data_IF_626676797752
#
_entry.id   IF_626676797752
#
_cell.length_a   1.000
_cell.length_b   1.000
_cell.length_c   1.000
_cell.angle_alpha   90.00
_cell.angle_beta   90.00
_cell.angle_gamma   90.00
#
_symmetry.space_group_name_H-M   'P 1'
#
loop_
_entity.id
_entity.type
_entity.pdbx_description
1 polymer ?
#
# COMPACT_ATOMS: atom_id res chain seq x y z
N UNK A 1 16.51 -76.09 41.39
CA UNK A 1 18.16 -76.21 41.66
C UNK A 1 18.12 -76.31 39.68
N UNK A 2 19.17 -75.23 40.24
CA UNK A 2 20.21 -74.68 38.63
C UNK A 2 20.59 -72.92 38.99
N UNK A 3 21.17 -72.71 39.58
CA UNK A 3 21.57 -71.09 38.99
C UNK A 3 22.05 -70.64 37.66
N UNK A 4 21.70 -69.65 37.63
CA UNK A 4 22.44 -69.11 36.30
C UNK A 4 22.73 -67.58 36.48
N UNK A 5 23.86 -67.05 36.29
CA UNK A 5 24.34 -65.82 36.76
C UNK A 5 24.14 -65.12 35.32
N UNK A 6 23.79 -63.78 36.01
CA UNK A 6 23.82 -63.31 34.72
C UNK A 6 24.47 -61.73 34.41
N UNK A 7 25.28 -62.15 33.75
CA UNK A 7 26.43 -60.86 33.16
C UNK A 7 25.76 -59.59 33.22
N UNK A 8 26.20 -58.27 34.15
CA UNK A 8 25.50 -57.05 33.87
C UNK A 8 27.00 -56.50 32.69
N UNK A 9 26.48 -56.16 31.63
CA UNK A 9 26.99 -55.35 30.62
C UNK A 9 26.23 -53.88 30.86
N UNK A 10 27.39 -52.85 31.05
CA UNK A 10 27.39 -51.39 31.34
C UNK A 10 28.02 -51.07 29.78
N UNK A 11 26.87 -50.48 28.99
CA UNK A 11 27.24 -49.53 27.93
C UNK A 11 26.93 -48.38 28.14
N UNK A 12 28.02 -47.40 27.76
CA UNK A 12 28.22 -45.73 28.22
C UNK A 12 28.11 -45.15 26.88
N UNK A 13 27.11 -44.70 27.10
CA UNK A 13 26.27 -43.67 26.16
C UNK A 13 26.81 -42.51 25.94
N UNK A 14 28.02 -42.16 24.71
CA UNK A 14 28.24 -40.90 24.78
C UNK A 14 27.13 -40.37 23.65
N UNK A 15 26.58 -39.24 24.39
CA UNK A 15 25.91 -38.12 24.28
C UNK A 15 26.53 -37.06 23.76
N UNK A 16 26.76 -37.12 22.02
CA UNK A 16 26.98 -36.14 20.83
C UNK A 16 26.52 -34.52 21.25
N UNK A 17 26.63 -33.76 22.41
CA UNK A 17 25.57 -32.14 22.13
C UNK A 17 25.88 -32.27 20.50
N UNK A 18 25.19 -31.99 19.51
CA UNK A 18 24.99 -31.06 18.87
C UNK A 18 24.48 -29.62 19.03
N UNK A 19 25.78 -29.22 19.53
CA UNK A 19 24.88 -27.74 19.06
C UNK A 19 24.67 -26.75 17.95
N UNK A 20 23.64 -26.88 17.68
CA UNK A 20 22.86 -26.17 17.07
C UNK A 20 23.04 -24.42 16.89
N UNK A 21 23.82 -24.42 16.03
CA UNK A 21 23.66 -23.21 15.63
C UNK A 21 22.63 -22.68 15.12
N UNK A 22 21.50 -21.67 15.58
CA UNK A 22 20.22 -21.77 14.73
C UNK A 22 20.99 -20.29 13.63
N UNK A 23 20.97 -20.71 12.86
CA UNK A 23 21.58 -19.36 11.41
C UNK A 23 20.62 -18.37 12.04
N UNK A 24 20.75 -16.75 12.27
CA UNK A 24 19.78 -15.99 12.36
C UNK A 24 19.06 -15.90 10.52
N UNK A 25 18.01 -15.99 10.35
CA UNK A 25 17.57 -15.50 8.98
C UNK A 25 18.07 -14.14 8.04
N UNK A 26 19.07 -14.52 7.26
CA UNK A 26 19.70 -13.32 6.36
C UNK A 26 19.09 -12.53 6.54
N UNK A 27 18.63 -10.59 6.48
CA UNK A 27 17.88 -9.92 6.58
C UNK A 27 18.21 -9.89 4.51
N UNK A 28 17.20 -9.94 4.23
CA UNK A 28 17.23 -10.18 2.53
C UNK A 28 17.49 -8.21 2.28
N UNK A 29 18.40 -8.60 1.10
CA UNK A 29 19.03 -7.49 0.83
C UNK A 29 17.88 -6.15 0.28
N UNK A 30 17.73 -5.12 0.30
CA UNK A 30 16.54 -3.95 0.15
C UNK A 30 16.51 -4.43 -1.43
N UNK A 31 15.62 -3.83 -2.25
CA UNK A 31 15.10 -4.21 -3.53
C UNK A 31 16.14 -3.00 -4.23
N UNK A 32 15.96 -3.55 -5.47
CA UNK A 32 16.88 -2.12 -6.15
C UNK A 32 16.12 -2.27 -7.47
N UNK A 33 16.50 -0.15 -7.87
CA UNK A 33 15.12 -0.36 -9.07
C UNK A 33 16.06 -0.94 -10.15
N UNK A 34 17.05 -1.86 -10.48
CA UNK A 34 17.59 -2.49 -11.20
C UNK A 34 16.95 -3.56 -11.24
N UNK A 35 16.33 -4.21 -10.22
CA UNK A 35 15.57 -5.70 -10.47
C UNK A 35 14.19 -5.42 -10.86
N UNK A 36 13.74 -4.28 -11.25
CA UNK A 36 12.25 -4.28 -12.05
C UNK A 36 13.10 -3.68 -13.47
N UNK A 37 14.19 -3.44 -14.03
CA UNK A 37 14.51 -3.01 -15.30
C UNK A 37 14.42 -1.42 -15.44
N UNK A 38 13.84 -0.81 -13.77
CA UNK A 38 14.29 0.61 -13.88
C UNK A 38 15.74 1.01 -13.74
N UNK A 39 15.52 2.70 -13.74
CA UNK A 39 17.31 3.37 -13.62
C UNK A 39 15.99 4.38 -12.98
N UNK A 40 17.40 5.01 -12.23
CA UNK A 40 17.08 6.28 -11.15
C UNK A 40 17.29 7.37 -11.73
N UNK A 41 16.42 8.00 -11.71
CA UNK A 41 16.24 9.56 -12.10
C UNK A 41 15.89 10.39 -10.93
N UNK A 42 17.05 11.42 -10.28
CA UNK A 42 17.12 11.60 -8.79
C UNK A 42 16.85 10.72 -8.13
N UNK A 43 16.02 10.67 -6.88
CA UNK A 43 14.99 10.01 -6.04
C UNK A 43 14.33 9.08 -6.30
N UNK A 44 13.60 8.94 -7.68
CA UNK A 44 12.82 8.52 -8.46
C UNK A 44 13.10 7.16 -8.84
N UNK A 45 12.71 5.91 -9.07
CA UNK A 45 13.19 4.75 -10.10
C UNK A 45 12.03 4.73 -10.77
N UNK A 46 12.27 5.28 -12.09
CA UNK A 46 11.79 5.29 -12.97
C UNK A 46 11.94 3.66 -14.54
N UNK A 47 10.78 3.23 -14.56
CA UNK A 47 10.49 1.67 -15.37
C UNK A 47 9.66 2.32 -16.32
N UNK A 48 10.56 2.18 -17.64
CA UNK A 48 9.64 2.61 -19.27
C UNK A 48 9.83 1.15 -19.88
N UNK A 49 8.84 0.47 -20.09
CA UNK A 49 8.66 -0.43 -20.96
C UNK A 49 7.51 -0.58 -22.31
N UNK A 50 8.67 -0.74 -23.60
CA UNK A 50 7.34 -0.44 -24.45
C UNK A 50 7.75 -2.18 -25.43
N UNK A 51 6.68 -2.52 -26.03
CA UNK A 51 6.22 -3.70 -26.41
C UNK A 51 5.19 -3.37 -27.77
N UNK A 52 5.16 -4.28 -28.44
CA UNK A 52 4.20 -3.95 -29.73
C UNK A 52 2.75 -3.78 -29.42
N UNK A 53 2.42 -4.52 -28.17
CA UNK A 53 1.08 -4.94 -27.43
C UNK A 53 1.13 -4.28 -26.25
N UNK A 54 1.55 -3.16 -25.55
CA UNK A 54 1.69 -2.60 -24.61
C UNK A 54 2.57 -1.06 -24.81
N UNK A 55 2.64 0.07 -23.35
CA UNK A 55 3.26 0.72 -22.77
C UNK A 55 3.02 0.78 -21.47
N UNK A 56 4.37 1.12 -20.92
CA UNK A 56 4.44 1.05 -19.34
C UNK A 56 5.05 2.05 -19.03
N UNK A 57 4.65 2.87 -18.24
CA UNK A 57 5.82 4.01 -17.00
C UNK A 57 5.62 4.07 -15.70
N UNK A 58 6.06 3.85 -14.75
CA UNK A 58 5.97 3.39 -13.34
C UNK A 58 7.18 4.32 -12.56
N UNK A 59 6.98 5.10 -11.75
CA UNK A 59 7.94 5.73 -11.19
C UNK A 59 7.41 5.52 -10.05
N UNK A 60 8.32 5.61 -8.90
CA UNK A 60 8.46 5.36 -7.23
C UNK A 60 9.58 5.97 -6.54
N UNK A 61 9.75 6.39 -4.94
CA UNK A 61 10.56 7.14 -4.77
C UNK A 61 11.49 5.59 -4.07
N UNK A 62 12.56 5.79 -4.52
CA UNK A 62 13.72 4.87 -3.76
C UNK A 62 14.16 4.60 -2.62
N UNK A 63 13.79 5.85 -1.81
CA UNK A 63 14.27 6.32 -0.61
C UNK A 63 13.17 5.89 0.52
N UNK A 64 11.79 5.59 0.03
CA UNK A 64 10.93 5.28 1.06
C UNK A 64 10.74 4.39 1.84
N UNK A 65 10.79 4.97 3.49
CA UNK A 65 11.34 3.87 4.33
C UNK A 65 10.58 2.68 4.70
N UNK A 66 9.46 2.77 3.91
CA UNK A 66 8.67 0.76 3.45
C UNK A 66 9.03 0.51 2.05
N UNK A 67 10.23 1.15 1.89
CA UNK A 67 10.32 0.22 0.34
C UNK A 67 10.04 -0.71 -0.62
N UNK A 68 10.43 -1.92 0.85
CA UNK A 68 10.05 -3.13 0.87
C UNK A 68 8.34 -3.43 -0.07
N UNK A 69 7.48 -3.01 0.75
CA UNK A 69 6.24 -3.29 0.38
C UNK A 69 5.53 -2.13 -0.51
N UNK A 70 6.52 -1.47 -0.61
CA UNK A 70 6.50 -0.43 -2.01
C UNK A 70 6.79 -1.32 -3.33
N UNK A 71 7.99 -1.83 -3.50
CA UNK A 71 8.03 -2.50 -4.23
C UNK A 71 7.87 -3.61 -4.64
N UNK A 72 6.87 -4.65 -3.63
CA UNK A 72 6.24 -5.60 -4.01
C UNK A 72 4.83 -5.16 -4.71
N UNK A 73 4.19 -4.14 -4.37
CA UNK A 73 3.41 -3.38 -4.90
C UNK A 73 3.57 -3.00 -6.20
N UNK A 74 4.73 -2.54 -6.50
CA UNK A 74 5.26 -2.25 -7.96
C UNK A 74 5.27 -3.34 -8.73
N UNK A 75 6.06 -4.11 -8.49
CA UNK A 75 6.13 -5.89 -9.06
C UNK A 75 4.63 -6.03 -9.48
N UNK A 76 4.07 -6.79 -8.44
CA UNK A 76 2.95 -7.18 -8.32
C UNK A 76 2.07 -6.00 -9.65
N UNK A 77 1.75 -4.98 -10.20
CA UNK A 77 0.79 -3.81 -10.30
C UNK A 77 1.68 -4.60 -12.07
N UNK A 78 3.01 -4.00 -12.41
CA UNK A 78 3.22 -4.03 -12.96
C UNK A 78 3.79 -5.77 -14.18
N UNK A 79 3.58 -6.64 -13.34
CA UNK A 79 3.60 -7.68 -13.50
C UNK A 79 2.35 -8.24 -14.11
N UNK A 80 1.24 -7.83 -13.35
CA UNK A 80 0.11 -8.29 -13.63
C UNK A 80 -0.46 -7.65 -14.82
N UNK A 81 0.21 -6.52 -15.54
CA UNK A 81 -0.29 -5.50 -16.80
C UNK A 81 0.40 -6.31 -17.73
N UNK A 82 1.17 -6.77 -17.36
CA UNK A 82 2.34 -7.41 -18.32
C UNK A 82 1.66 -8.78 -18.92
N UNK A 83 1.39 -9.25 -18.05
CA UNK A 83 0.40 -10.58 -18.18
C UNK A 83 -0.88 -10.34 -18.40
N UNK A 84 -1.59 -9.46 -18.63
CA UNK A 84 -2.72 -9.08 -18.92
C UNK A 84 -2.49 -9.10 -20.76
N UNK A 85 -1.65 -7.96 -20.37
CA UNK A 85 -1.31 -7.03 -22.08
C UNK A 85 -0.70 -9.05 -22.74
N UNK A 86 0.47 -9.76 -22.82
CA UNK A 86 1.09 -11.00 -23.25
C UNK A 86 0.17 -11.93 -23.21
N UNK A 87 -1.39 -11.86 -22.43
CA UNK A 87 -1.86 -13.15 -22.54
C UNK A 87 -2.53 -13.72 -23.51
N UNK A 88 -3.12 -15.17 -23.67
CA UNK A 88 -3.28 -15.27 -24.41
C UNK A 88 -4.77 -14.99 -25.42
N UNK A 89 -5.54 -14.28 -24.86
CA UNK A 89 -6.78 -13.38 -24.69
C UNK A 89 -6.58 -11.83 -24.73
N UNK A 90 -5.30 -11.58 -24.67
CA UNK A 90 -5.00 -10.01 -25.22
C UNK A 90 -5.71 -9.74 -27.24
N UNK A 91 -6.12 -8.39 -26.57
CA UNK A 91 -6.74 -7.66 -27.58
C UNK A 91 -5.84 -7.50 -28.82
N UNK A 92 -5.91 -6.66 -29.58
CA UNK A 92 -5.12 -6.01 -30.78
C UNK A 92 -4.64 -4.37 -30.66
N UNK A 93 -5.14 -4.01 -29.04
CA UNK A 93 -5.27 -2.41 -28.90
C UNK A 93 -4.36 -2.56 -27.98
N UNK A 94 -2.96 -1.48 -27.98
CA UNK A 94 -2.03 -1.44 -26.96
C UNK A 94 -2.59 -0.85 -25.85
N UNK A 95 -2.36 -2.19 -25.36
CA UNK A 95 -2.63 -1.49 -23.39
C UNK A 95 -1.79 -0.29 -23.14
N UNK A 96 -1.84 0.04 -21.76
CA UNK A 96 -1.52 1.50 -21.50
C UNK A 96 -1.50 1.06 -19.77
N UNK A 97 -0.31 1.63 -19.24
CA UNK A 97 -0.19 1.67 -17.97
C UNK A 97 0.91 2.72 -17.35
N UNK A 98 0.60 3.83 -16.53
CA UNK A 98 1.19 4.88 -16.24
C UNK A 98 0.82 4.90 -14.57
N UNK A 99 1.70 4.68 -13.41
CA UNK A 99 2.21 4.66 -12.71
C UNK A 99 2.64 5.90 -12.19
N UNK A 100 2.06 7.45 -11.17
CA UNK A 100 3.00 8.40 -10.72
C UNK A 100 2.48 8.61 -9.34
N UNK A 101 3.40 8.69 -8.78
CA UNK A 101 3.67 8.82 -7.40
C UNK A 101 3.43 10.44 -6.78
N UNK A 102 2.98 10.56 -6.27
CA UNK A 102 3.02 12.12 -5.07
C UNK A 102 3.41 11.81 -3.37
N UNK A 103 4.80 12.61 -3.28
CA UNK A 103 4.40 12.61 -1.77
C UNK A 103 4.27 13.69 -0.77
N UNK A 104 3.38 13.17 -0.03
CA UNK A 104 3.57 13.91 1.31
C UNK A 104 3.91 14.01 2.19
N UNK A 105 3.81 14.56 3.50
CA UNK A 105 4.69 14.67 4.74
C UNK A 105 4.04 15.65 6.01
N UNK A 106 3.99 15.19 7.34
CA UNK A 106 3.67 15.75 8.34
C UNK A 106 4.89 16.15 9.41
N UNK A 107 4.58 17.39 9.85
CA UNK A 107 5.45 17.29 11.31
C UNK A 107 4.85 17.98 12.37
N UNK A 108 3.54 17.60 12.19
CA UNK A 108 2.71 17.78 13.52
C UNK A 108 2.01 16.53 13.80
N UNK A 109 1.63 16.12 14.97
CA UNK A 109 1.20 14.64 15.40
C UNK A 109 0.47 14.39 14.42
N UNK A 110 0.14 13.14 13.99
CA UNK A 110 1.34 12.14 14.06
C UNK A 110 2.45 12.45 13.08
N UNK A 111 3.44 13.02 14.07
CA UNK A 111 4.81 13.22 14.01
C UNK A 111 5.48 12.84 12.70
N UNK A 112 6.07 13.08 11.80
CA UNK A 112 7.35 12.57 11.22
C UNK A 112 6.77 11.37 10.58
N UNK A 113 5.51 11.77 9.47
CA UNK A 113 4.83 11.01 8.70
C UNK A 113 5.48 11.02 7.36
N UNK A 114 5.58 10.14 6.26
CA UNK A 114 5.76 10.37 5.05
C UNK A 114 4.64 9.16 4.33
N UNK A 115 4.04 9.89 3.02
CA UNK A 115 2.91 9.46 2.50
C UNK A 115 3.54 9.47 1.49
N UNK A 116 3.20 8.30 0.34
CA UNK A 116 3.63 8.42 -1.12
C UNK A 116 2.10 7.90 -1.38
N UNK A 117 1.40 8.56 -2.60
CA UNK A 117 0.20 8.39 -3.13
C UNK A 117 0.78 8.22 -4.99
N UNK A 118 0.41 7.13 -4.93
CA UNK A 118 0.66 6.12 -6.73
C UNK A 118 -1.14 6.34 -6.99
N UNK A 119 -1.37 7.66 -8.25
CA UNK A 119 -2.46 7.54 -9.20
C UNK A 119 -1.76 6.35 -10.71
N UNK A 120 -2.63 5.44 -11.01
CA UNK A 120 -2.49 4.57 -11.49
C UNK A 120 -3.85 4.69 -12.57
N UNK A 121 -3.04 4.89 -13.91
CA UNK A 121 -4.03 4.90 -15.06
C UNK A 121 -3.67 3.77 -15.83
N UNK A 122 -4.84 2.52 -16.25
CA UNK A 122 -4.84 1.81 -16.61
C UNK A 122 -6.10 1.53 -17.87
N UNK A 123 -5.45 1.14 -19.05
CA UNK A 123 -6.15 0.83 -19.90
C UNK A 123 -5.48 -1.33 -20.34
N UNK A 124 -6.30 -1.88 -19.97
CA UNK A 124 -6.31 -3.46 -20.60
C UNK A 124 -7.05 -3.71 -21.40
N UNK A 125 -7.41 -2.91 -22.14
CA UNK A 125 -8.47 -3.25 -23.24
C UNK A 125 -9.61 -3.89 -22.64
N UNK A 126 -10.77 -2.99 -21.70
CA UNK A 126 -11.64 -2.96 -21.32
C UNK A 126 -12.44 -1.86 -22.10
N UNK A 127 -13.66 -2.16 -21.72
CA UNK A 127 -14.98 -0.71 -22.12
C UNK A 127 -14.23 0.53 -21.87
N UNK A 128 -13.51 1.02 -20.83
CA UNK A 128 -12.81 1.59 -20.21
C UNK A 128 -11.86 2.05 -19.88
N UNK A 129 -10.62 3.13 -20.23
CA UNK A 129 -9.44 2.85 -18.92
C UNK A 129 -10.06 3.46 -17.80
N UNK A 130 -9.16 3.01 -16.61
CA UNK A 130 -9.69 2.81 -15.27
C UNK A 130 -8.13 3.80 -14.50
N UNK A 131 -8.64 4.45 -13.76
CA UNK A 131 -7.72 5.45 -13.04
C UNK A 131 -8.17 5.31 -11.46
N UNK A 132 -7.19 4.52 -10.47
CA UNK A 132 -7.30 4.28 -9.01
C UNK A 132 -5.84 5.08 -8.63
N UNK A 133 -6.14 4.88 -7.07
CA UNK A 133 -5.26 5.10 -5.80
C UNK A 133 -4.96 4.06 -5.11
N UNK A 134 -3.13 4.16 -4.94
CA UNK A 134 -3.01 3.46 -4.07
C UNK A 134 -2.20 4.17 -3.09
N UNK A 135 -2.06 4.10 -1.66
CA UNK A 135 -1.42 4.81 -0.46
C UNK A 135 -0.65 3.80 -0.18
N UNK A 136 0.93 4.50 0.14
CA UNK A 136 1.26 3.98 1.60
C UNK A 136 1.76 5.18 2.31
N UNK A 137 1.71 4.97 3.69
CA UNK A 137 1.66 5.87 4.81
C UNK A 137 2.59 5.09 5.90
N UNK A 138 3.97 5.71 5.96
CA UNK A 138 4.66 6.02 7.22
C UNK A 138 4.85 6.53 8.40
N UNK A 139 5.10 6.05 9.75
CA UNK A 139 5.20 6.91 11.02
C UNK A 139 6.86 6.85 11.12
N UNK A 140 7.75 7.71 11.07
CA UNK A 140 9.02 7.41 11.22
C UNK A 140 9.53 7.11 12.88
N UNK A 141 8.79 7.58 13.98
CA UNK A 141 8.95 7.34 15.00
C UNK A 141 9.14 5.91 15.43
N UNK A 142 7.44 5.47 15.36
CA UNK A 142 7.00 3.98 15.31
C UNK A 142 8.38 2.69 14.15
N UNK A 143 8.71 3.88 13.55
CA UNK A 143 8.65 2.55 12.31
C UNK A 143 7.64 1.64 11.32
N UNK A 144 6.65 2.16 11.64
CA UNK A 144 5.47 1.24 11.11
C UNK A 144 4.70 1.94 10.03
N UNK A 145 4.00 1.30 9.54
CA UNK A 145 2.61 1.70 8.05
C UNK A 145 1.70 2.16 8.73
N UNK A 146 1.17 3.32 8.74
CA UNK A 146 0.07 3.64 8.79
C UNK A 146 -1.02 3.42 7.70
N UNK A 147 -2.37 2.68 8.82
CA UNK A 147 -3.73 2.09 8.05
C UNK A 147 -5.00 2.30 8.57
N UNK A 148 -5.74 2.94 7.49
CA UNK A 148 -7.27 3.04 8.26
C UNK A 148 -8.15 1.93 9.28
N UNK A 149 -7.67 0.79 8.44
CA UNK A 149 -8.14 -0.67 9.62
C UNK A 149 -6.66 -1.40 9.69
N UNK A 150 -6.40 -1.61 10.61
CA UNK A 150 -4.62 -2.69 10.91
C UNK A 150 -5.53 -4.08 10.77
N UNK A 151 -6.50 -4.70 10.62
CA UNK A 151 -7.20 -5.72 10.45
C UNK A 151 -6.35 -6.97 11.36
N UNK A 152 -6.46 -6.57 12.86
CA UNK A 152 -5.21 -6.71 13.60
C UNK A 152 -3.80 -7.31 13.67
N UNK A 153 -3.08 -7.22 12.28
CA UNK A 153 -1.80 -6.86 11.83
C UNK A 153 -0.75 -6.55 12.91
N UNK A 154 0.31 -7.32 13.76
CA UNK A 154 1.29 -6.51 14.02
C UNK A 154 2.26 -5.31 13.56
N UNK A 155 2.61 -4.44 14.44
CA UNK A 155 3.17 -3.42 13.97
C UNK A 155 2.70 -2.76 12.29
N UNK A 156 1.52 -2.69 12.71
CA UNK A 156 0.85 -1.25 12.04
C UNK A 156 0.40 -0.51 12.61
N UNK A 157 0.27 0.82 12.79
CA UNK A 157 -0.48 1.82 13.38
C UNK A 157 -1.93 2.06 12.74
N UNK A 158 -3.18 2.21 13.36
CA UNK A 158 -4.31 2.77 12.70
C UNK A 158 -4.04 4.08 12.71
N UNK A 159 -4.69 4.99 11.63
CA UNK A 159 -4.74 6.49 11.39
C UNK A 159 -5.56 6.85 12.43
N UNK A 160 -6.28 6.41 13.03
CA UNK A 160 -7.15 7.10 14.43
C UNK A 160 -7.12 5.87 15.35
N UNK A 161 -7.35 6.35 16.57
CA UNK A 161 -7.30 5.76 17.79
C UNK A 161 -8.38 4.51 18.18
N UNK A 162 -8.14 3.65 18.39
CA UNK A 162 -9.18 2.51 18.56
C UNK A 162 -10.29 3.04 19.66
N UNK A 163 -11.29 2.29 19.06
CA UNK A 163 -12.62 2.93 19.29
C UNK A 163 -13.67 4.40 19.08
N UNK A 164 -12.50 5.49 18.27
CA UNK A 164 -13.19 6.56 17.77
C UNK A 164 -13.47 6.18 16.53
N UNK A 165 -15.31 7.05 16.21
CA UNK A 165 -15.60 6.82 14.77
C UNK A 165 -15.45 8.19 14.24
N UNK A 166 -14.67 8.35 13.41
CA UNK A 166 -14.10 9.71 12.71
C UNK A 166 -15.26 9.89 11.44
N UNK A 167 -15.89 8.88 10.96
CA UNK A 167 -16.52 8.63 9.85
C UNK A 167 -17.33 9.98 9.97
N UNK A 168 -18.38 9.87 10.89
CA UNK A 168 -19.81 10.90 10.58
C UNK A 168 -18.98 12.71 10.49
N UNK A 169 -17.95 12.97 10.71
CA UNK A 169 -17.06 14.03 11.00
C UNK A 169 -16.76 14.00 9.28
N UNK A 170 -15.66 13.22 9.11
CA UNK A 170 -15.01 13.34 7.41
C UNK A 170 -16.35 13.17 6.68
N UNK A 171 -16.95 12.28 6.46
CA UNK A 171 -17.80 12.48 5.48
C UNK A 171 -18.52 13.37 4.77
N UNK A 172 -19.34 14.93 5.80
CA UNK A 172 -19.51 15.87 5.39
C UNK A 172 -18.62 16.60 5.15
N UNK A 173 -17.67 16.65 5.67
CA UNK A 173 -16.25 17.63 4.75
C UNK A 173 -16.38 16.84 3.68
N UNK A 174 -15.96 15.89 3.13
CA UNK A 174 -15.38 15.41 1.84
C UNK A 174 -16.93 15.51 1.32
N UNK A 175 -18.09 15.56 1.42
CA UNK A 175 -19.16 16.29 0.53
C UNK A 175 -18.89 17.38 0.15
N UNK A 176 -19.39 18.28 1.21
CA UNK A 176 -18.69 19.82 0.95
C UNK A 176 -17.62 20.01 -0.18
N UNK A 177 -16.18 19.26 0.45
CA UNK A 177 -15.64 19.94 -0.58
C UNK A 177 -15.79 19.31 -2.33
N UNK A 178 -16.06 18.56 -1.95
CA UNK A 178 -16.81 17.57 -3.52
C UNK A 178 -17.61 18.92 -4.32
N UNK A 179 -18.79 18.97 -3.62
CA UNK A 179 -19.51 20.19 -3.80
C UNK A 179 -18.95 21.35 -4.32
N UNK A 180 -17.66 21.81 -3.61
CA UNK A 180 -16.45 22.68 -4.38
C UNK A 180 -16.14 22.81 -5.66
N UNK A 181 -15.65 21.28 -5.24
CA UNK A 181 -14.91 20.90 -6.94
C UNK A 181 -16.09 20.63 -8.25
N UNK A 182 -16.52 20.33 -7.85
CA UNK A 182 -17.89 20.15 -8.99
C UNK A 182 -18.83 21.23 -8.85
N UNK A 183 -19.05 22.03 -8.62
CA UNK A 183 -19.86 22.72 -8.44
C UNK A 183 -21.45 22.55 -8.17
N UNK A 184 -21.81 21.70 -8.00
CA UNK A 184 -23.02 20.85 -7.29
C UNK A 184 -23.02 19.79 -6.18
N UNK A 185 -23.92 19.53 -5.46
CA UNK A 185 -23.82 18.58 -4.09
C UNK A 185 -23.32 17.08 -5.26
N UNK A 186 -22.47 16.58 -4.27
CA UNK A 186 -22.70 14.45 -5.03
C UNK A 186 -23.14 14.19 -4.53
N UNK A 187 -23.77 13.12 -4.95
CA UNK A 187 -25.25 12.30 -4.70
C UNK A 187 -24.03 10.65 -4.08
N UNK A 188 -23.58 11.30 -2.69
CA UNK A 188 -23.08 10.04 -2.47
C UNK A 188 -24.05 9.37 -1.09
N UNK A 189 -23.98 7.74 -1.44
CA UNK A 189 -24.44 6.66 -0.56
C UNK A 189 -23.88 6.79 0.71
N UNK A 190 -24.96 6.59 2.02
CA UNK A 190 -24.70 7.05 3.57
C UNK A 190 -23.49 6.07 3.56
N UNK A 191 -24.01 4.67 3.07
CA UNK A 191 -23.37 3.27 3.22
C UNK A 191 -21.60 3.29 2.65
N UNK A 192 -21.21 4.14 1.91
CA UNK A 192 -20.40 4.40 1.28
C UNK A 192 -19.44 5.04 1.57
N UNK A 193 -20.10 6.81 2.23
CA UNK A 193 -19.51 7.53 2.79
C UNK A 193 -19.54 7.42 4.46
N UNK A 194 -19.85 6.62 5.08
CA UNK A 194 -19.73 6.18 6.22
C UNK A 194 -18.79 4.96 6.14
N UNK A 195 -18.33 4.30 5.27
CA UNK A 195 -17.48 3.32 5.48
C UNK A 195 -16.11 3.16 5.39
N UNK A 196 -15.33 2.72 6.51
CA UNK A 196 -13.71 3.16 6.91
C UNK A 196 -12.84 2.76 5.19
N UNK A 197 -13.55 1.66 4.84
CA UNK A 197 -12.83 1.15 3.71
C UNK A 197 -12.85 1.89 2.39
N UNK A 198 -13.92 3.12 2.15
CA UNK A 198 -13.68 3.93 0.99
C UNK A 198 -12.39 5.22 1.06
N UNK A 199 -12.16 5.27 2.74
CA UNK A 199 -10.98 5.89 2.79
C UNK A 199 -9.64 5.04 3.02
N UNK A 200 -9.14 4.21 2.35
CA UNK A 200 -7.92 3.59 2.96
C UNK A 200 -7.03 4.24 1.85
N UNK A 201 -7.14 4.90 1.01
CA UNK A 201 -6.18 5.73 0.31
C UNK A 201 -5.98 6.97 0.77
N UNK A 202 -5.44 7.38 2.00
CA UNK A 202 -5.26 8.71 2.27
C UNK A 202 -3.22 8.92 2.27
N UNK A 203 -3.66 10.21 2.37
CA UNK A 203 -2.39 10.94 2.42
C UNK A 203 -2.58 12.17 4.22
N UNK A 204 -1.66 12.26 4.95
CA UNK A 204 -1.22 13.24 6.54
C UNK A 204 -0.33 14.76 5.76
N UNK A 205 -0.97 15.41 6.12
CA UNK A 205 -0.30 16.38 6.04
C UNK A 205 -0.83 17.68 7.57
N UNK A 206 0.12 18.32 7.35
CA UNK A 206 0.20 19.38 8.76
C UNK A 206 -1.21 19.76 9.21
N UNK A 207 -1.82 20.54 8.01
CA UNK A 207 -3.31 20.79 8.53
C UNK A 207 -4.99 20.13 7.61
N UNK A 208 -4.29 19.15 6.81
CA UNK A 208 -5.07 18.77 6.26
C UNK A 208 -4.78 16.75 6.52
N UNK A 209 -6.29 16.00 6.05
CA UNK A 209 -6.22 14.62 5.91
C UNK A 209 -6.38 15.03 4.30
N UNK A 210 -5.69 14.26 3.20
CA UNK A 210 -5.97 13.80 1.84
C UNK A 210 -6.70 12.39 1.80
N UNK A 211 -7.42 12.25 0.89
CA UNK A 211 -8.39 11.14 0.77
C UNK A 211 -8.38 10.85 -1.20
N UNK A 212 -8.25 10.09 -1.51
CA UNK A 212 -7.96 9.30 -3.08
C UNK A 212 -9.36 8.59 -3.16
N UNK A 213 -10.04 8.54 -4.20
CA UNK A 213 -11.07 7.75 -4.52
C UNK A 213 -10.56 7.27 -6.02
N UNK A 214 -10.89 6.02 -6.45
CA UNK A 214 -10.48 5.64 -7.33
C UNK A 214 -11.99 6.45 -8.36
N UNK A 215 -11.54 5.89 -9.89
CA UNK A 215 -12.48 5.68 -10.47
C UNK A 215 -14.06 5.10 -10.59
N UNK A 216 -15.18 5.41 -10.03
CA UNK A 216 -16.29 4.75 -9.87
C UNK A 216 -16.38 4.20 -7.64
N UNK A 217 -15.43 4.47 -7.06
CA UNK A 217 -15.19 4.09 -5.72
C UNK A 217 -16.21 5.32 -5.14
N UNK A 218 -16.47 6.31 -5.18
CA UNK A 218 -17.14 7.09 -4.10
C UNK A 218 -18.28 7.66 -5.39
N UNK A 219 -18.44 8.06 -6.24
CA UNK A 219 -19.27 8.81 -7.32
C UNK A 219 -19.04 7.68 -8.39
N UNK A 220 -20.17 7.76 -9.43
CA UNK A 220 -19.95 7.21 -10.49
C UNK A 220 -18.74 7.51 -11.62
N UNK A 221 -18.14 6.01 -12.30
CA UNK A 221 -16.83 6.38 -12.76
C UNK A 221 -16.96 7.88 -13.80
N UNK A 222 -18.04 8.72 -14.30
CA UNK A 222 -17.75 9.61 -15.27
C UNK A 222 -17.24 10.34 -14.46
N UNK A 223 -17.38 10.70 -12.95
CA UNK A 223 -16.66 11.55 -12.62
C UNK A 223 -15.19 11.39 -12.48
N UNK A 224 -15.15 10.10 -12.57
CA UNK A 224 -13.20 9.56 -12.83
C UNK A 224 -12.88 9.81 -11.40
N UNK A 225 -11.63 9.68 -10.94
CA UNK A 225 -10.44 9.66 -9.88
C UNK A 225 -10.95 10.88 -9.46
N UNK A 226 -10.84 10.68 -7.87
CA UNK A 226 -11.00 11.95 -7.46
C UNK A 226 -10.00 12.18 -6.01
N UNK A 227 -9.41 13.62 -5.85
CA UNK A 227 -8.98 13.43 -4.66
C UNK A 227 -9.36 14.56 -3.68
N UNK A 228 -9.78 14.30 -2.31
CA UNK A 228 -9.88 15.50 -1.56
C UNK A 228 -9.14 15.88 -0.60
N UNK A 229 -9.32 17.20 -0.29
CA UNK A 229 -8.25 17.66 0.88
C UNK A 229 -9.08 17.99 1.75
N UNK A 230 -9.14 17.56 3.55
CA UNK A 230 -10.22 18.39 4.38
C UNK A 230 -9.17 18.84 5.24
N UNK A 231 -9.98 19.72 6.06
CA UNK A 231 -9.08 19.92 7.37
C UNK A 231 -8.95 19.26 8.01
N UNK A 232 -7.94 18.88 9.03
CA UNK A 232 -7.97 17.90 9.84
C UNK A 232 -7.91 18.38 10.83
N UNK A 233 -8.42 19.15 11.76
CA UNK A 233 -8.97 20.22 13.32
C UNK A 233 -10.02 19.12 13.71
N UNK A 234 -10.98 19.18 13.16
CA UNK A 234 -12.59 18.27 13.38
C UNK A 234 -12.40 17.34 13.73
N UNK A 235 -11.06 16.44 13.40
CA UNK A 235 -10.48 14.86 13.71
C UNK A 235 -9.16 14.85 14.45
N UNK A 236 -8.29 15.55 14.56
CA UNK A 236 -7.08 15.68 15.57
C UNK A 236 -7.51 15.24 17.04
N UNK A 237 -8.61 15.12 17.45
CA UNK A 237 -8.00 14.47 18.59
C UNK A 237 -8.55 13.12 18.14
N UNK A 238 -9.31 12.76 17.37
CA UNK A 238 -9.41 11.00 17.04
C UNK A 238 -8.23 11.02 16.49
N UNK A 239 -7.45 11.38 15.61
CA UNK A 239 -5.89 10.78 15.58
C UNK A 239 -4.90 9.93 16.40
N UNK A 240 -4.71 8.60 16.05
CA UNK A 240 -3.61 7.74 16.61
C UNK A 240 -2.13 8.61 17.05
#
# INVERSE_FOLDING_TARGET
>A
MRLSTSILAATAAALVGFSGVAAAPASAAPPKCSDLKGVLVGQNCVIQEADTGYTLKISYPANYPDVQAMFDWVKQTRDGFVNVAQGPDARPTPYQLEVTPTEYSSAVPPRGTQSVVFKVYQDVGGTKPQTFYKAFNWDQTLRWPIVVDTGGKEKTQPLFQPGANPWPVIFPLVEAELEKQMGTKPAIAPEVGLNPATYENFAIQNDNLMFFFGQGALLPESAGALAVSIPRGPVDRMIA
#
